data_IF_089328476001
#
_entry.id   IF_089328476001
#
_cell.length_a   1.000
_cell.length_b   1.000
_cell.length_c   1.000
_cell.angle_alpha   90.00
_cell.angle_beta   90.00
_cell.angle_gamma   90.00
#
_symmetry.space_group_name_H-M   'P 1'
#
loop_
_entity.id
_entity.type
_entity.pdbx_description
1 polymer ?
#
# COMPACT_ATOMS: atom_id res chain seq x y z
N UNK A 1 -9.06 1.67 -19.53
CA UNK A 1 -7.98 1.82 -18.48
C UNK A 1 -8.20 0.27 -17.43
N UNK A 2 -7.56 -0.11 -16.90
CA UNK A 2 -7.71 -1.59 -15.85
C UNK A 2 -8.64 -0.95 -15.01
N UNK A 3 -9.51 -1.76 -14.47
CA UNK A 3 -10.37 -1.73 -12.94
C UNK A 3 -9.30 -0.93 -12.18
N UNK A 4 -8.57 -1.87 -11.70
CA UNK A 4 -7.36 -1.79 -10.97
C UNK A 4 -6.51 -0.30 -10.56
N UNK A 5 -6.23 -0.02 -11.70
CA UNK A 5 -5.89 1.97 -11.79
C UNK A 5 -6.76 2.74 -11.56
N UNK A 6 -8.11 2.87 -11.74
CA UNK A 6 -9.35 3.69 -11.09
C UNK A 6 -9.24 3.40 -9.83
N UNK A 7 -9.41 2.31 -9.35
CA UNK A 7 -9.34 2.02 -7.47
C UNK A 7 -8.11 2.52 -6.80
N UNK A 8 -6.69 2.26 -7.35
CA UNK A 8 -5.59 2.49 -6.92
C UNK A 8 -5.57 4.19 -6.72
N UNK A 9 -6.27 4.75 -8.00
CA UNK A 9 -6.48 6.36 -7.89
C UNK A 9 -7.38 6.80 -6.96
N UNK A 10 -8.55 6.23 -6.53
CA UNK A 10 -9.11 6.32 -5.53
C UNK A 10 -8.66 6.52 -4.44
N UNK A 11 -7.86 5.38 -3.99
CA UNK A 11 -7.22 4.88 -2.50
C UNK A 11 -6.03 5.98 -2.46
N UNK A 12 -5.25 6.13 -3.30
CA UNK A 12 -4.34 7.46 -3.18
C UNK A 12 -4.68 8.81 -3.35
N UNK A 13 -5.84 9.40 -3.83
CA UNK A 13 -6.68 10.44 -4.04
C UNK A 13 -7.18 10.15 -1.99
N UNK A 14 -7.58 9.62 -1.39
CA UNK A 14 -8.00 9.31 -0.32
C UNK A 14 -6.55 9.16 1.24
N UNK A 15 -5.56 8.81 1.07
CA UNK A 15 -4.25 9.02 1.01
C UNK A 15 -3.94 10.51 1.34
N UNK A 16 -4.07 10.61 0.55
CA UNK A 16 -3.52 12.11 -0.02
C UNK A 16 -4.46 13.48 1.16
N UNK A 17 -5.70 12.87 0.37
CA UNK A 17 -6.35 14.03 1.48
C UNK A 17 -7.05 13.50 2.89
N UNK A 18 -6.28 12.67 3.56
CA UNK A 18 -7.37 12.35 4.74
C UNK A 18 -5.41 12.00 5.50
N UNK A 19 -4.62 11.84 5.11
CA UNK A 19 -3.37 11.69 5.38
C UNK A 19 -3.31 9.82 5.51
N UNK A 20 -1.79 9.15 5.93
CA UNK A 20 -1.78 7.75 6.03
C UNK A 20 -2.54 7.55 7.53
N UNK A 21 -2.92 6.82 7.86
CA UNK A 21 -3.28 6.27 8.83
C UNK A 21 -2.70 4.82 9.46
N UNK A 22 -1.38 5.36 10.40
CA UNK A 22 -0.94 3.67 11.19
C UNK A 22 -1.48 3.27 12.44
N UNK A 23 -1.60 2.18 12.72
CA UNK A 23 -2.10 1.37 13.23
C UNK A 23 -1.19 1.37 14.82
N UNK A 24 -1.30 2.89 14.83
CA UNK A 24 -0.71 3.25 16.42
C UNK A 24 -1.07 4.03 16.95
N UNK A 25 -1.50 3.97 18.54
CA UNK A 25 -2.44 4.93 18.90
C UNK A 25 -2.13 6.29 18.38
N UNK A 26 -3.37 6.59 18.13
CA UNK A 26 -3.15 8.75 17.26
C UNK A 26 -2.56 8.63 16.17
N UNK A 27 -3.04 7.44 15.63
CA UNK A 27 -1.79 7.07 14.39
C UNK A 27 -0.96 7.46 13.84
N UNK A 28 0.10 8.11 14.97
CA UNK A 28 1.49 8.35 14.51
C UNK A 28 2.46 7.40 13.97
N UNK A 29 2.80 8.56 12.80
CA UNK A 29 3.73 7.93 11.88
C UNK A 29 4.92 6.57 11.84
N UNK A 30 4.87 5.96 11.58
CA UNK A 30 5.98 4.98 11.93
C UNK A 30 6.81 4.16 10.61
N UNK A 31 7.75 3.46 10.52
CA UNK A 31 8.13 3.29 9.07
C UNK A 31 7.63 1.67 9.17
N UNK A 32 6.68 1.17 9.45
CA UNK A 32 6.38 -0.18 10.09
C UNK A 32 5.93 -0.95 8.73
N UNK A 33 6.25 -2.23 8.40
CA UNK A 33 5.26 -2.66 7.14
C UNK A 33 4.20 -3.57 7.44
N UNK A 34 3.98 -3.75 8.65
CA UNK A 34 2.17 -4.24 8.77
C UNK A 34 1.51 -3.39 9.49
N UNK A 35 1.86 -2.34 10.12
CA UNK A 35 0.68 -1.22 10.78
C UNK A 35 1.63 0.51 10.80
N UNK A 36 2.30 0.32 9.64
CA UNK A 36 2.39 1.73 9.24
C UNK A 36 3.10 2.56 8.05
N UNK A 37 3.60 3.76 7.85
CA UNK A 37 3.57 3.76 5.68
C UNK A 37 4.21 3.13 5.11
N UNK A 38 4.82 2.31 5.28
CA UNK A 38 5.54 1.21 4.57
C UNK A 38 4.66 0.18 3.49
N UNK A 39 3.76 0.09 5.20
CA UNK A 39 2.71 -0.97 4.70
C UNK A 39 1.80 0.26 3.76
N UNK A 40 1.08 0.81 4.28
CA UNK A 40 0.83 2.13 3.40
C UNK A 40 0.67 2.13 1.70
N UNK A 41 2.35 2.84 1.84
CA UNK A 41 2.80 2.59 0.35
C UNK A 41 3.07 1.13 -0.30
N UNK A 42 3.33 0.05 0.51
CA UNK A 42 3.44 -1.08 0.01
C UNK A 42 1.83 -1.78 -1.08
N UNK A 43 1.06 -1.52 0.05
CA UNK A 43 -0.76 -1.43 -0.90
C UNK A 43 -0.73 -0.47 -1.84
N UNK A 44 -0.40 0.35 -1.66
CA UNK A 44 -0.78 1.19 -2.84
C UNK A 44 -0.40 1.19 -4.20
N UNK A 45 0.65 0.76 -4.00
CA UNK A 45 1.45 -0.07 -4.86
C UNK A 45 1.07 -0.73 -5.26
N UNK A 46 1.04 -2.44 -5.03
CA UNK A 46 0.45 -3.56 -5.28
C UNK A 46 -1.70 -2.71 -6.07
N UNK A 47 -2.06 -2.25 -5.37
CA UNK A 47 -3.31 -1.59 -5.99
C UNK A 47 -2.97 -1.30 -7.23
N UNK A 48 -2.08 -0.95 -7.66
CA UNK A 48 -1.50 -0.15 -8.81
C UNK A 48 -0.91 -1.11 -9.90
N UNK A 49 -0.35 -1.96 -9.21
CA UNK A 49 0.83 -2.67 -9.77
C UNK A 49 0.72 -4.07 -9.50
N UNK A 50 -1.27 -4.96 -9.53
CA UNK A 50 -0.96 -6.26 -8.70
C UNK A 50 -0.09 -7.58 -9.45
N UNK A 51 0.67 -7.36 -11.02
CA UNK A 51 1.48 -8.44 -11.25
C UNK A 51 3.00 -7.99 -10.94
N UNK A 52 3.13 -6.98 -10.57
CA UNK A 52 4.29 -6.71 -10.23
C UNK A 52 4.70 -6.81 -8.35
N UNK A 53 3.90 -5.98 -7.47
CA UNK A 53 4.23 -6.02 -6.21
C UNK A 53 3.41 -7.35 -5.86
N UNK A 54 4.12 -8.31 -5.02
CA UNK A 54 4.17 -9.49 -3.83
C UNK A 54 3.26 -9.07 -3.04
N UNK A 55 2.57 -9.91 -2.11
CA UNK A 55 1.92 -9.94 -1.22
C UNK A 55 2.43 -10.26 0.21
N UNK A 56 2.56 -9.08 0.88
CA UNK A 56 3.36 -9.25 2.16
C UNK A 56 2.64 -9.92 3.39
N UNK A 57 1.67 -9.59 3.14
CA UNK A 57 0.57 -10.54 3.91
C UNK A 57 0.36 -12.45 3.70
N UNK A 58 0.75 -12.77 2.42
CA UNK A 58 0.91 -13.90 1.84
C UNK A 58 2.59 -14.25 1.69
N UNK A 59 3.15 -13.66 2.33
CA UNK A 59 4.78 -14.07 1.61
C UNK A 59 4.80 -14.13 0.26
N UNK A 60 4.07 -13.55 -0.30
CA UNK A 60 4.50 -13.63 -1.86
C UNK A 60 5.15 -12.55 -2.64
N UNK A 61 6.24 -12.67 -3.01
CA UNK A 61 7.64 -12.15 -3.66
C UNK A 61 6.73 -11.32 -4.63
N UNK A 62 7.81 -9.63 -4.75
CA UNK A 62 7.52 -9.32 -6.00
C UNK A 62 8.31 -9.64 -7.01
N UNK A 63 8.13 -9.55 -8.30
CA UNK A 63 8.66 -9.52 -9.99
C UNK A 63 10.20 -9.11 -9.46
N UNK A 64 11.22 -9.72 -9.78
CA UNK A 64 12.49 -9.52 -9.52
C UNK A 64 12.77 -9.42 -8.01
N UNK A 65 12.32 -9.50 -7.05
CA UNK A 65 13.21 -9.78 -6.22
C UNK A 65 14.05 -10.94 -5.29
N UNK A 66 14.07 -11.47 -6.42
CA UNK A 66 15.03 -13.42 -6.42
C UNK A 66 16.77 -12.58 -6.36
#
# INVERSE_FOLDING_TARGET
RTPWVRRAGTLLAAADREGPRCGTPGHVPHPGLLTGLSGIGHGLLRAGFPDRIGSALLLNPSLGAA
#
